data_IF_199762537025
#
_entry.id   IF_199762537025
#
_cell.length_a   1.000
_cell.length_b   1.000
_cell.length_c   1.000
_cell.angle_alpha   90.00
_cell.angle_beta   90.00
_cell.angle_gamma   90.00
#
_symmetry.space_group_name_H-M   'P 1'
#
loop_
_entity.id
_entity.type
_entity.pdbx_description
1 polymer ?
#
# COMPACT_ATOMS: atom_id res chain seq x y z
N UNK A 1 14.39 -1.31 -25.67
CA UNK A 1 15.69 -0.79 -24.02
C UNK A 1 15.78 -2.00 -23.49
N UNK A 2 16.57 -2.81 -23.03
CA UNK A 2 17.24 -3.74 -22.79
C UNK A 2 16.28 -3.74 -20.91
N UNK A 3 15.39 -4.83 -20.78
CA UNK A 3 14.56 -4.78 -19.30
C UNK A 3 15.13 -3.95 -17.92
N UNK A 4 15.34 -2.54 -17.63
CA UNK A 4 15.04 -2.20 -16.13
C UNK A 4 15.40 -3.49 -14.96
N UNK A 5 14.35 -4.17 -14.74
CA UNK A 5 14.77 -5.31 -13.31
C UNK A 5 14.87 -6.90 -14.15
N UNK A 6 15.64 -6.87 -16.07
CA UNK A 6 16.24 -8.04 -16.25
C UNK A 6 17.97 -6.97 -15.68
N UNK A 7 18.19 -5.91 -15.98
CA UNK A 7 19.65 -5.38 -15.50
C UNK A 7 19.69 -5.37 -13.87
N UNK A 8 18.77 -5.08 -13.36
CA UNK A 8 18.92 -4.79 -11.54
C UNK A 8 18.99 -6.19 -10.97
N UNK A 9 18.66 -7.45 -11.27
CA UNK A 9 18.95 -8.46 -11.29
C UNK A 9 20.07 -9.13 -11.30
N UNK A 10 20.75 -8.39 -12.36
CA UNK A 10 22.30 -9.05 -12.36
C UNK A 10 23.19 -8.17 -12.00
N UNK A 11 22.83 -7.21 -11.56
CA UNK A 11 23.80 -6.24 -10.69
C UNK A 11 23.47 -6.17 -8.83
N UNK A 12 25.02 -5.98 -8.37
CA UNK A 12 24.78 -6.21 -7.22
C UNK A 12 25.87 -4.70 -6.51
N UNK A 13 25.04 -4.25 -5.56
CA UNK A 13 25.37 -3.12 -5.00
C UNK A 13 26.91 -3.76 -4.17
N UNK A 14 28.04 -2.81 -4.21
CA UNK A 14 28.92 -3.16 -3.62
C UNK A 14 29.41 -2.02 -2.57
N UNK A 15 28.75 -0.53 -2.71
CA UNK A 15 28.60 0.54 -2.48
C UNK A 15 27.11 1.27 -3.01
N UNK A 16 26.82 2.39 -1.95
CA UNK A 16 25.92 3.33 -3.07
C UNK A 16 26.71 3.96 -4.21
N UNK A 17 25.80 3.13 -4.74
CA UNK A 17 25.71 3.87 -6.28
C UNK A 17 27.25 3.26 -7.49
N UNK A 18 27.66 2.59 -6.73
CA UNK A 18 28.70 1.12 -7.37
C UNK A 18 28.35 0.05 -7.57
N UNK A 19 27.98 -0.54 -8.79
CA UNK A 19 27.57 -1.63 -8.47
C UNK A 19 28.35 -2.78 -9.95
N UNK A 20 28.45 -3.82 -9.52
CA UNK A 20 29.15 -4.78 -10.24
C UNK A 20 28.22 -5.61 -11.26
N UNK A 21 28.57 -5.82 -12.14
CA UNK A 21 27.50 -7.81 -12.56
C UNK A 21 27.93 -8.69 -12.44
N UNK A 22 26.56 -9.10 -12.28
CA UNK A 22 26.57 -10.81 -11.97
C UNK A 22 26.36 -11.41 -13.34
N UNK A 23 26.50 -12.73 -13.27
CA UNK A 23 27.00 -13.52 -14.10
C UNK A 23 25.08 -14.09 -13.95
N UNK A 24 24.41 -14.47 -13.01
CA UNK A 24 23.18 -14.32 -12.66
C UNK A 24 22.69 -13.94 -12.01
N UNK A 25 21.25 -14.02 -11.80
CA UNK A 25 20.41 -13.08 -11.33
C UNK A 25 20.72 -13.15 -9.44
N UNK A 26 21.08 -12.65 -8.93
CA UNK A 26 21.23 -12.74 -7.28
C UNK A 26 20.20 -12.44 -6.28
N UNK A 27 19.27 -12.32 -6.82
CA UNK A 27 17.97 -12.20 -6.36
C UNK A 27 17.08 -12.46 -7.01
N UNK A 28 16.32 -13.75 -6.44
CA UNK A 28 15.02 -14.18 -7.28
C UNK A 28 13.61 -13.52 -6.42
N UNK A 29 13.54 -12.46 -7.64
CA UNK A 29 11.84 -11.80 -7.01
C UNK A 29 10.93 -12.70 -7.60
N UNK A 30 10.89 -13.67 -8.24
CA UNK A 30 9.73 -14.49 -8.19
C UNK A 30 8.65 -14.66 -7.39
N UNK A 31 7.42 -14.65 -7.50
CA UNK A 31 6.36 -14.45 -6.27
C UNK A 31 5.46 -15.18 -6.56
N UNK A 32 5.30 -16.53 -6.89
CA UNK A 32 3.84 -17.13 -7.10
C UNK A 32 3.47 -17.80 -5.67
N UNK A 33 2.12 -18.01 -5.64
CA UNK A 33 1.43 -18.69 -4.33
C UNK A 33 1.34 -20.18 -4.32
N UNK A 34 1.21 -21.28 -4.00
CA UNK A 34 1.08 -22.37 -4.00
C UNK A 34 -1.07 -22.53 -4.68
N UNK A 35 -1.36 -21.86 -4.57
CA UNK A 35 -2.80 -21.70 -4.76
C UNK A 35 -3.17 -20.87 -6.22
N UNK A 36 -3.81 -21.53 -7.01
CA UNK A 36 -4.42 -21.08 -8.31
C UNK A 36 -5.08 -19.50 -8.08
N UNK A 37 -6.10 -19.66 -7.42
CA UNK A 37 -6.66 -18.09 -7.28
C UNK A 37 -6.41 -17.46 -6.15
N UNK A 38 -6.00 -17.60 -4.96
CA UNK A 38 -5.43 -17.24 -4.12
C UNK A 38 -4.24 -16.30 -4.04
N UNK A 39 -4.14 -15.27 -3.31
CA UNK A 39 -2.49 -14.70 -3.24
C UNK A 39 -2.59 -15.44 -1.75
N UNK A 40 -1.24 -15.44 -1.01
CA UNK A 40 -0.87 -16.06 0.17
C UNK A 40 0.32 -15.32 0.90
N UNK A 41 0.32 -15.31 1.71
CA UNK A 41 1.49 -14.16 3.06
C UNK A 41 2.78 -14.34 2.11
N UNK A 42 3.85 -13.72 2.41
CA UNK A 42 5.39 -13.88 2.25
C UNK A 42 5.92 -14.82 3.07
N UNK A 43 6.69 -15.83 2.96
CA UNK A 43 7.10 -17.00 4.28
C UNK A 43 6.85 -17.79 4.10
N UNK A 44 5.34 -17.92 3.46
CA UNK A 44 4.46 -19.46 3.60
C UNK A 44 5.54 -20.40 2.55
N UNK A 45 5.37 -21.97 3.33
CA UNK A 45 5.69 -22.78 2.69
C UNK A 45 4.93 -23.26 0.93
N UNK A 46 5.61 -23.39 0.20
CA UNK A 46 5.32 -23.84 -1.17
C UNK A 46 4.97 -23.11 -2.12
N UNK A 47 5.79 -21.77 -1.84
CA UNK A 47 5.42 -20.40 -2.92
C UNK A 47 6.89 -21.03 -3.65
N UNK A 48 6.65 -20.58 -5.25
CA UNK A 48 7.76 -20.68 -6.16
C UNK A 48 8.59 -19.36 -6.50
N UNK A 49 9.47 -19.27 -6.08
CA UNK A 49 10.65 -18.66 -5.58
C UNK A 49 10.89 -17.57 -4.58
N UNK A 50 11.56 -16.81 -4.07
CA UNK A 50 11.95 -16.31 -3.01
C UNK A 50 11.29 -14.72 -2.52
N UNK A 51 10.57 -13.96 -3.60
CA UNK A 51 10.22 -12.39 -3.67
C UNK A 51 8.75 -12.74 -3.19
N UNK A 52 8.51 -11.10 -2.59
CA UNK A 52 6.94 -11.08 -2.68
C UNK A 52 6.74 -9.46 -3.06
N UNK A 53 5.77 -9.46 -3.12
CA UNK A 53 4.72 -8.60 -3.73
C UNK A 53 4.04 -7.92 -3.04
N UNK A 54 4.60 -6.59 -2.76
CA UNK A 54 3.91 -5.48 -1.85
C UNK A 54 2.74 -4.40 -2.18
N UNK A 55 1.70 -4.94 -1.68
CA UNK A 55 0.30 -3.54 -2.29
C UNK A 55 -0.22 -2.57 -1.58
N UNK A 56 -0.46 -1.48 -1.95
CA UNK A 56 -1.49 -0.43 -1.06
C UNK A 56 -2.48 -0.30 -0.70
N UNK A 57 -2.73 -0.31 0.20
CA UNK A 57 -4.53 -0.42 0.70
C UNK A 57 -4.78 0.63 1.97
N UNK A 58 -5.19 1.46 2.06
CA UNK A 58 -6.23 2.99 3.14
C UNK A 58 -7.40 2.40 2.65
N UNK A 59 -8.05 2.48 3.97
CA UNK A 59 -9.86 2.78 4.14
C UNK A 59 -10.51 3.10 5.25
N UNK A 60 -11.43 3.69 5.29
CA UNK A 60 -11.95 4.58 5.85
C UNK A 60 -13.46 4.26 6.43
N UNK A 61 -14.07 3.90 6.93
CA UNK A 61 -15.45 3.64 7.55
C UNK A 61 -15.96 3.87 8.73
N UNK A 62 -17.45 3.57 9.00
CA UNK A 62 -18.45 3.94 10.11
C UNK A 62 -19.52 2.57 10.29
N UNK A 63 -19.62 2.87 11.19
CA UNK A 63 -20.66 1.34 12.53
C UNK A 63 -21.55 2.08 13.03
N UNK A 64 -22.79 2.07 13.23
CA UNK A 64 -23.67 2.37 14.01
C UNK A 64 -22.92 1.74 14.88
N UNK A 65 -23.25 2.87 16.52
CA UNK A 65 -22.92 2.23 17.95
C UNK A 65 -24.18 0.88 18.60
N UNK A 66 -23.61 0.07 18.94
CA UNK A 66 -24.65 -1.13 19.74
C UNK A 66 -24.47 -0.93 21.13
N UNK A 67 -24.86 -1.41 21.98
CA UNK A 67 -24.49 -1.61 23.74
C UNK A 67 -23.45 -1.99 24.02
N UNK A 68 -22.56 -2.96 22.77
CA UNK A 68 -21.58 -3.26 23.09
C UNK A 68 -20.09 -2.71 22.23
N UNK A 69 -19.47 -2.33 23.55
CA UNK A 69 -18.24 -1.27 22.58
C UNK A 69 -17.34 -2.13 22.35
N UNK A 70 -17.28 -3.57 22.83
CA UNK A 70 -15.84 -4.40 21.96
C UNK A 70 -17.00 -4.82 21.19
N UNK A 71 -17.68 -5.28 20.42
CA UNK A 71 -18.54 -5.89 19.54
C UNK A 71 -18.09 -4.71 18.49
N UNK A 72 -18.44 -3.41 18.67
CA UNK A 72 -18.42 -2.41 17.88
C UNK A 72 -17.04 -2.23 17.13
N UNK A 73 -16.32 -2.31 18.13
CA UNK A 73 -14.98 -2.17 17.73
C UNK A 73 -14.17 -2.97 16.66
N UNK A 74 -14.07 -4.11 17.12
CA UNK A 74 -14.21 -5.45 16.69
C UNK A 74 -15.03 -5.56 15.01
N UNK A 75 -15.99 -5.16 15.08
CA UNK A 75 -16.56 -5.19 13.79
C UNK A 75 -16.54 -3.64 12.65
N UNK A 76 -16.12 -2.95 13.48
CA UNK A 76 -15.48 -1.73 12.52
C UNK A 76 -14.11 -2.24 12.00
N UNK A 77 -13.32 -2.76 12.80
CA UNK A 77 -12.12 -3.36 12.11
C UNK A 77 -12.16 -4.13 11.10
N UNK A 78 -12.68 -5.22 11.41
CA UNK A 78 -13.11 -6.10 10.35
C UNK A 78 -13.95 -5.33 8.95
N UNK A 79 -14.55 -4.29 8.78
CA UNK A 79 -15.59 -3.98 7.90
C UNK A 79 -14.21 -3.18 6.68
N UNK A 80 -13.45 -2.56 7.65
CA UNK A 80 -11.95 -1.67 7.17
C UNK A 80 -11.18 -2.62 6.32
N UNK A 81 -11.01 -4.31 7.04
CA UNK A 81 -10.51 -5.14 6.20
C UNK A 81 -10.97 -5.56 4.72
N UNK A 82 -12.36 -5.51 4.65
CA UNK A 82 -13.39 -6.15 3.67
C UNK A 82 -13.52 -5.27 2.46
N UNK A 83 -13.10 -3.49 3.07
CA UNK A 83 -13.84 -2.73 2.45
C UNK A 83 -12.19 -2.12 1.22
N UNK A 84 -12.62 -1.80 -0.01
CA UNK A 84 -11.87 -1.30 -0.94
C UNK A 84 -11.12 -2.83 -1.72
N UNK A 85 -9.76 -2.66 -1.69
CA UNK A 85 -9.11 -3.53 -1.96
C UNK A 85 -9.12 -5.12 -0.06
N UNK A 86 -9.60 -5.80 -1.14
CA UNK A 86 -10.49 -6.90 0.03
C UNK A 86 -9.01 -7.80 0.25
N UNK A 87 -8.93 -7.48 1.60
CA UNK A 87 -7.60 -8.30 2.65
C UNK A 87 -8.79 -8.74 3.76
N UNK A 88 -9.73 -8.92 4.00
CA UNK A 88 -10.57 -9.67 5.09
C UNK A 88 -10.18 -10.84 5.15
N UNK A 89 -10.20 -11.33 6.26
CA UNK A 89 -10.29 -12.64 7.01
C UNK A 89 -8.72 -13.16 6.62
N UNK A 90 -7.91 -12.42 6.97
CA UNK A 90 -6.83 -13.30 6.94
C UNK A 90 -6.20 -12.40 8.45
N UNK A 91 -4.87 -13.70 9.27
CA UNK A 91 -4.06 -13.14 10.05
C UNK A 91 -3.31 -12.16 10.01
N UNK A 92 -3.21 -10.64 10.11
CA UNK A 92 -2.31 -9.57 9.77
C UNK A 92 -1.09 -9.65 10.69
N UNK A 93 0.22 -9.92 10.41
CA UNK A 93 1.25 -10.07 11.11
C UNK A 93 2.08 -8.71 10.80
N UNK A 94 2.06 -7.26 12.23
CA UNK A 94 2.79 -6.56 12.14
C UNK A 94 4.32 -6.43 12.02
N UNK A 95 4.74 -5.98 10.82
CA UNK A 95 6.15 -5.81 9.94
C UNK A 95 6.89 -3.91 10.54
N UNK A 96 8.14 -4.01 10.27
CA UNK A 96 8.35 -2.51 10.34
C UNK A 96 8.78 -1.67 9.39
N UNK A 97 7.46 -2.01 7.97
CA UNK A 97 7.46 -0.92 6.94
C UNK A 97 8.06 -0.72 5.81
N UNK A 98 9.38 -1.78 5.74
CA UNK A 98 10.01 -1.79 4.10
C UNK A 98 9.46 -2.43 2.87
N UNK A 99 9.84 -2.59 2.08
CA UNK A 99 9.52 -3.61 0.61
C UNK A 99 11.39 -3.01 0.20
N UNK A 100 12.46 -4.48 0.37
CA UNK A 100 13.21 -4.60 0.14
C UNK A 100 13.55 -5.51 -1.46
N UNK A 101 14.65 -5.65 -1.53
CA UNK A 101 15.55 -6.38 -2.55
C UNK A 101 14.72 -6.96 -3.30
N UNK A 102 14.22 -8.31 -2.52
CA UNK A 102 13.49 -9.41 -2.81
C UNK A 102 11.91 -8.86 -3.38
N UNK A 103 11.50 -7.49 -2.69
CA UNK A 103 10.34 -7.53 -2.92
C UNK A 103 9.86 -6.55 -3.92
N UNK A 104 8.74 -6.81 -5.28
CA UNK A 104 8.19 -5.64 -5.58
C UNK A 104 6.46 -5.20 -5.95
N UNK A 105 6.76 -3.76 -6.35
CA UNK A 105 5.67 -3.16 -5.51
C UNK A 105 4.39 -3.46 -6.73
N UNK A 106 3.12 -3.71 -6.47
CA UNK A 106 2.18 -3.97 -7.37
C UNK A 106 1.71 -2.79 -7.89
N UNK A 107 1.17 -2.67 -9.46
CA UNK A 107 0.83 -1.01 -9.62
C UNK A 107 2.26 -0.22 -10.24
N UNK A 108 3.30 -0.89 -9.99
CA UNK A 108 4.30 0.25 -9.95
C UNK A 108 5.79 -0.71 -10.86
N UNK A 109 6.04 -1.84 -10.01
CA UNK A 109 6.84 -2.96 -10.93
C UNK A 109 6.65 -4.15 -11.12
N UNK A 110 5.13 -4.33 -11.38
CA UNK A 110 4.11 -5.25 -11.52
C UNK A 110 3.21 -4.90 -12.18
N UNK A 111 2.29 -5.62 -12.87
CA UNK A 111 1.29 -4.52 -13.52
C UNK A 111 0.81 -3.15 -13.30
N UNK A 112 2.09 -2.52 -14.13
CA UNK A 112 2.15 -0.85 -13.98
C UNK A 112 1.01 -0.22 -14.52
N UNK A 113 0.32 0.43 -13.62
CA UNK A 113 -0.60 1.55 -13.74
C UNK A 113 -0.35 2.31 -14.86
N UNK A 114 -1.15 2.86 -15.77
CA UNK A 114 -1.20 3.31 -16.99
C UNK A 114 -0.47 4.68 -16.88
N UNK A 115 -1.26 5.21 -15.78
CA UNK A 115 -1.22 6.73 -15.70
C UNK A 115 0.09 6.96 -14.88
N UNK A 116 1.06 6.36 -14.30
CA UNK A 116 2.66 5.85 -14.03
C UNK A 116 3.46 6.80 -14.85
N UNK A 117 2.94 6.06 -16.10
CA UNK A 117 4.47 6.15 -17.48
C UNK A 117 3.46 7.49 -18.39
N UNK A 118 2.30 7.54 -18.48
CA UNK A 118 1.39 8.16 -19.49
C UNK A 118 2.15 9.98 -19.52
N UNK A 119 2.00 10.30 -17.97
CA UNK A 119 2.93 11.49 -17.93
C UNK A 119 1.38 12.37 -17.22
N UNK A 120 0.37 11.81 -17.03
CA UNK A 120 -0.77 12.32 -16.26
C UNK A 120 -0.65 12.73 -14.53
N UNK A 121 -0.03 11.32 -14.16
CA UNK A 121 0.78 11.77 -12.92
C UNK A 121 1.64 12.77 -12.50
N UNK A 122 1.20 14.14 -12.07
CA UNK A 122 2.28 14.76 -12.26
C UNK A 122 2.60 15.33 -10.24
N UNK A 123 4.07 15.64 -10.13
CA UNK A 123 4.14 15.64 -8.36
C UNK A 123 3.21 16.87 -8.04
N UNK A 124 2.71 16.13 -6.61
CA UNK A 124 1.98 17.25 -6.03
C UNK A 124 3.17 18.10 -5.33
N UNK A 125 3.99 18.31 -4.91
CA UNK A 125 5.09 19.18 -4.38
C UNK A 125 6.58 18.06 -4.53
N UNK A 126 7.02 18.97 -4.10
CA UNK A 126 8.60 18.19 -3.96
C UNK A 126 9.42 18.61 -2.38
N UNK A 127 10.27 17.59 -2.03
CA UNK A 127 10.63 17.96 -0.89
C UNK A 127 12.18 17.48 -0.83
N UNK A 128 12.37 18.17 -0.67
CA UNK A 128 14.31 18.46 -0.33
C UNK A 128 15.21 17.59 1.01
N UNK A 129 15.59 16.59 0.35
CA UNK A 129 16.36 15.25 1.06
C UNK A 129 17.93 15.50 2.04
N UNK A 130 17.87 14.95 2.77
CA UNK A 130 19.34 15.80 3.65
C UNK A 130 20.45 15.63 2.87
N UNK A 131 20.59 15.45 1.57
CA UNK A 131 21.70 15.54 0.88
C UNK A 131 21.69 17.30 0.00
N UNK A 132 19.97 17.21 -0.09
CA UNK A 132 20.02 18.34 -0.57
C UNK A 132 19.56 18.09 -2.48
N UNK A 133 19.04 16.77 -2.80
CA UNK A 133 18.47 16.20 -4.01
C UNK A 133 16.55 16.91 -3.88
N UNK A 134 16.32 16.43 -4.46
CA UNK A 134 14.47 17.43 -4.78
C UNK A 134 13.99 15.79 -4.75
N UNK A 135 13.15 15.34 -3.95
CA UNK A 135 12.05 14.23 -3.58
C UNK A 135 11.31 14.72 -4.71
N UNK A 136 10.37 14.11 -5.02
CA UNK A 136 9.02 14.00 -6.10
C UNK A 136 8.09 13.10 -5.39
N UNK A 137 7.15 14.18 -5.19
CA UNK A 137 5.99 13.02 -4.05
C UNK A 137 4.79 13.24 -4.95
N UNK A 138 4.14 12.09 -5.21
CA UNK A 138 2.81 12.07 -5.90
C UNK A 138 1.99 11.17 -5.32
N UNK A 139 0.40 11.52 -5.89
CA UNK A 139 -0.55 11.14 -5.39
C UNK A 139 0.12 9.15 -5.21
N UNK A 140 -0.79 8.40 -3.98
CA UNK A 140 -0.69 6.95 -4.37
C UNK A 140 -2.13 6.48 -5.01
N UNK A 141 -3.06 7.21 -5.31
CA UNK A 141 -4.50 6.42 -6.33
C UNK A 141 -3.88 5.84 -7.33
N UNK A 142 -3.29 6.10 -8.43
CA UNK A 142 -2.65 4.67 -9.23
C UNK A 142 -2.41 3.18 -8.32
N UNK A 143 -1.58 3.59 -7.37
CA UNK A 143 -1.10 2.37 -6.72
C UNK A 143 -2.06 1.90 -5.68
N UNK A 144 -3.24 2.51 -4.88
CA UNK A 144 -4.19 2.09 -4.25
C UNK A 144 -5.17 1.32 -4.93
N UNK A 145 -5.68 1.89 -6.34
CA UNK A 145 -6.61 1.80 -7.81
C UNK A 145 -6.08 0.18 -8.03
N UNK A 146 -4.69 -0.45 -8.41
CA UNK A 146 -3.94 -1.22 -9.04
C UNK A 146 -4.23 -2.27 -7.48
N UNK A 147 -3.91 -1.98 -6.25
CA UNK A 147 -4.50 -3.30 -5.28
C UNK A 147 -5.90 -3.69 -5.07
N UNK A 148 -6.74 -2.58 -5.76
CA UNK A 148 -8.18 -2.95 -6.06
C UNK A 148 -8.48 -4.20 -6.97
N UNK A 149 -7.96 -3.72 -8.31
CA UNK A 149 -7.68 -4.45 -9.47
C UNK A 149 -7.12 -5.66 -8.72
N UNK A 150 -5.74 -5.93 -8.07
CA UNK A 150 -5.49 -6.97 -7.70
C UNK A 150 -6.47 -8.29 -7.21
N UNK A 151 -7.02 -7.75 -5.83
CA UNK A 151 -7.71 -8.33 -4.40
C UNK A 151 -9.15 -8.29 -4.99
N UNK A 152 -9.54 -7.64 -5.74
CA UNK A 152 -10.70 -7.11 -6.34
C UNK A 152 -11.30 -6.26 -4.37
N UNK A 153 -12.71 -6.70 -4.74
CA UNK A 153 -13.26 -6.10 -3.16
C UNK A 153 -14.25 -7.02 -2.75
N UNK A 154 -15.06 -6.71 -1.85
CA UNK A 154 -15.82 -8.04 -1.01
C UNK A 154 -16.87 -8.66 -1.86
N UNK A 155 -17.71 -7.48 -2.62
CA UNK A 155 -18.68 -7.70 -3.67
C UNK A 155 -18.14 -8.77 -4.88
N UNK A 156 -16.98 -8.48 -5.25
CA UNK A 156 -15.82 -8.95 -6.79
C UNK A 156 -14.65 -9.41 -6.51
N UNK A 157 -14.45 -10.09 -5.76
CA UNK A 157 -13.54 -10.62 -4.87
C UNK A 157 -12.60 -11.11 -5.99
N UNK A 158 -11.47 -10.82 -6.30
CA UNK A 158 -10.48 -11.83 -7.20
C UNK A 158 -9.24 -12.24 -6.79
N UNK A 159 -7.68 -12.23 -6.64
CA UNK A 159 -7.22 -13.07 -6.27
C UNK A 159 -6.14 -12.22 -5.04
N UNK A 160 -7.30 -11.78 -4.10
CA UNK A 160 -7.26 -11.36 -2.68
C UNK A 160 -6.48 -12.76 -1.64
N UNK A 161 -5.79 -12.62 -1.05
CA UNK A 161 -5.14 -13.51 0.04
C UNK A 161 -5.89 -14.58 0.37
N UNK A 162 -5.85 -15.93 0.46
CA UNK A 162 -6.50 -16.98 1.29
C UNK A 162 -7.29 -17.01 2.03
N UNK A 163 -8.13 -17.07 2.59
CA UNK A 163 -9.19 -17.19 4.14
C UNK A 163 -8.14 -17.87 5.13
N UNK A 164 -7.73 -16.81 6.22
CA UNK A 164 -7.07 -17.68 7.60
C UNK A 164 -5.65 -18.24 7.29
N UNK A 165 -4.95 -16.86 5.97
CA UNK A 165 -3.42 -16.82 5.66
C UNK A 165 -2.62 -16.17 7.03
N UNK A 166 -1.95 -16.48 7.11
CA UNK A 166 -0.79 -15.61 8.07
C UNK A 166 0.32 -14.34 6.87
N UNK A 167 -0.41 -13.56 7.20
CA UNK A 167 0.26 -12.64 6.00
C UNK A 167 0.68 -11.03 6.79
N UNK A 168 2.22 -10.78 6.35
CA UNK A 168 2.68 -9.98 7.51
C UNK A 168 2.47 -9.13 6.34
N UNK A 169 2.48 -7.82 7.18
CA UNK A 169 1.55 -6.38 7.02
C UNK A 169 2.16 -5.23 7.47
N UNK A 170 2.81 -4.44 6.53
CA UNK A 170 2.92 -2.63 7.08
C UNK A 170 1.73 -2.41 7.70
N UNK A 171 1.05 -2.49 8.85
CA UNK A 171 0.09 -2.18 8.87
C UNK A 171 -0.38 -0.76 10.44
N UNK A 172 -1.08 0.08 10.43
CA UNK A 172 -1.79 1.33 11.28
C UNK A 172 -3.09 1.05 11.25
N UNK A 173 -4.00 1.77 12.52
CA UNK A 173 -4.62 1.78 12.16
C UNK A 173 -5.52 2.61 13.48
N UNK A 174 -6.65 3.36 13.43
CA UNK A 174 -7.23 4.08 14.71
C UNK A 174 -8.73 3.65 15.01
N UNK A 175 -9.66 4.32 15.90
CA UNK A 175 -10.76 3.27 15.89
C UNK A 175 -11.37 4.41 16.93
N UNK A 176 -12.55 5.26 16.35
CA UNK A 176 -12.69 6.90 17.08
C UNK A 176 -14.64 6.29 17.66
N UNK A 177 -14.91 7.03 18.48
CA UNK A 177 -16.58 7.06 19.23
C UNK A 177 -17.01 8.45 18.60
N UNK A 178 -18.27 8.97 18.00
CA UNK A 178 -18.65 10.33 17.40
C UNK A 178 -19.66 9.98 18.59
N UNK A 179 -20.04 10.68 20.04
CA UNK A 179 -20.77 10.90 20.60
C UNK A 179 -22.54 11.06 20.31
N UNK A 180 -23.59 10.91 20.65
CA UNK A 180 -24.80 11.28 20.19
C UNK A 180 -24.98 12.73 20.21
N UNK A 181 -24.86 13.28 21.57
CA UNK A 181 -25.03 13.94 22.44
C UNK A 181 -24.15 14.80 21.92
N UNK A 182 -23.92 16.72 21.82
CA UNK A 182 -23.52 17.87 21.41
C UNK A 182 -22.39 17.49 22.77
N UNK A 183 -21.65 17.53 23.30
CA UNK A 183 -20.77 17.63 24.36
C UNK A 183 -19.04 17.87 23.99
N UNK A 184 -18.42 18.11 25.39
CA UNK A 184 -16.72 17.89 25.24
C UNK A 184 -16.83 16.48 24.99
N UNK A 185 -15.64 15.85 23.59
CA UNK A 185 -15.64 14.81 23.32
C UNK A 185 -14.39 14.50 24.39
N UNK A 186 -13.80 13.29 24.81
CA UNK A 186 -13.43 12.47 25.43
C UNK A 186 -12.23 11.60 24.50
N UNK A 187 -10.84 11.16 25.76
CA UNK A 187 -10.11 10.16 24.98
C UNK A 187 -11.04 9.02 23.89
N UNK A 188 -10.05 8.84 22.93
CA UNK A 188 -11.02 7.95 21.75
C UNK A 188 -11.82 8.56 21.23
N UNK A 189 -12.75 9.66 21.09
CA UNK A 189 -13.83 10.39 20.29
C UNK A 189 -13.58 11.46 19.37
N UNK A 190 -13.79 11.38 18.47
CA UNK A 190 -14.40 12.40 17.35
C UNK A 190 -15.03 12.70 16.59
N UNK A 191 -14.52 13.63 15.39
CA UNK A 191 -16.12 14.04 14.78
C UNK A 191 -15.55 12.60 12.95
N UNK A 192 -14.22 12.50 12.97
CA UNK A 192 -13.61 11.52 12.11
C UNK A 192 -12.61 10.74 12.54
N UNK A 193 -12.11 9.89 11.37
CA UNK A 193 -10.69 9.34 11.31
C UNK A 193 -10.70 9.06 9.97
N UNK A 194 -8.94 9.01 10.71
CA UNK A 194 -8.33 9.04 9.22
C UNK A 194 -7.04 7.91 8.65
N UNK A 195 -7.05 7.88 7.80
CA UNK A 195 -5.48 6.97 7.91
C UNK A 195 -4.78 7.43 6.30
N UNK A 196 -3.06 7.51 6.33
CA UNK A 196 -2.28 7.53 5.09
C UNK A 196 -1.29 6.27 5.03
N UNK A 197 -1.03 6.29 3.90
CA UNK A 197 -0.03 5.32 3.58
C UNK A 197 0.86 6.03 2.70
N UNK A 198 2.03 5.55 2.79
CA UNK A 198 3.13 6.41 1.43
C UNK A 198 4.09 5.38 1.45
N UNK A 199 4.63 4.80 0.46
CA UNK A 199 5.72 4.57 -0.29
C UNK A 199 6.58 4.97 -0.74
N UNK A 200 7.98 4.89 -0.70
CA UNK A 200 8.92 5.92 -1.15
C UNK A 200 10.27 5.12 -1.75
N UNK A 201 10.08 4.85 -3.05
CA UNK A 201 11.21 3.92 -3.87
C UNK A 201 12.32 4.59 -3.79
N UNK A 202 13.35 3.95 -3.61
CA UNK A 202 14.96 3.99 -2.93
C UNK A 202 15.46 4.17 -4.68
N UNK A 203 16.32 5.32 -4.54
CA UNK A 203 17.18 5.74 -5.77
C UNK A 203 18.09 4.35 -5.95
N UNK A 204 18.51 3.75 -5.56
CA UNK A 204 19.70 2.73 -5.46
C UNK A 204 18.67 1.83 -4.64
N UNK A 205 17.79 0.67 -5.60
CA UNK A 205 17.03 -0.60 -4.83
C UNK A 205 18.05 -1.85 -4.96
N UNK A 206 19.37 -1.98 -5.45
CA UNK A 206 20.29 -2.88 -5.37
C UNK A 206 20.65 -2.50 -4.10
N UNK A 207 20.66 -1.54 -3.26
CA UNK A 207 21.55 -1.19 -1.99
C UNK A 207 20.55 -1.07 -0.82
N UNK A 208 19.73 -0.93 -1.25
CA UNK A 208 18.33 -0.02 -0.24
C UNK A 208 16.96 -0.39 -0.51
N UNK A 209 16.32 -0.51 0.74
CA UNK A 209 14.88 -1.14 0.70
C UNK A 209 14.28 0.60 0.43
N UNK A 210 13.02 0.01 0.04
CA UNK A 210 11.88 1.01 -0.39
C UNK A 210 11.35 1.17 1.09
N UNK A 211 10.86 2.25 1.64
CA UNK A 211 10.11 2.34 2.66
C UNK A 211 8.58 2.98 2.70
N UNK A 212 7.92 1.95 3.61
CA UNK A 212 6.52 2.11 3.90
C UNK A 212 6.56 3.77 4.64
N UNK A 213 5.53 4.45 5.07
CA UNK A 213 4.95 5.08 6.04
C UNK A 213 3.79 5.12 6.28
N UNK A 214 3.16 4.43 7.42
CA UNK A 214 1.67 4.33 7.63
C UNK A 214 1.63 5.21 8.92
N UNK A 215 0.31 6.28 8.99
CA UNK A 215 -0.13 7.00 10.60
C UNK A 215 -1.59 6.96 9.99
N UNK A 216 -2.33 6.81 10.94
CA UNK A 216 -3.74 7.11 11.36
C UNK A 216 -4.30 8.00 12.42
N UNK A 217 -4.77 8.37 12.62
CA UNK A 217 -5.61 9.73 13.67
C UNK A 217 -7.28 9.84 14.03
N UNK A 218 -7.79 10.67 14.71
CA UNK A 218 -8.92 11.06 15.16
C UNK A 218 -8.88 12.60 14.68
N UNK A 219 -10.42 13.05 14.08
CA UNK A 219 -10.38 14.29 13.48
C UNK A 219 -11.49 14.71 14.81
N UNK A 220 -10.70 15.90 15.88
CA UNK A 220 -11.38 16.12 16.35
C UNK A 220 -11.96 18.10 16.63
N UNK A 221 -11.54 18.38 15.33
CA UNK A 221 -12.34 19.54 15.79
C UNK A 221 -13.04 19.92 15.38
N UNK A 222 -13.94 19.71 14.13
CA UNK A 222 -15.50 19.72 13.58
C UNK A 222 -15.93 18.52 12.73
N UNK A 223 -17.22 18.57 12.66
CA UNK A 223 -17.78 17.79 11.53
C UNK A 223 -17.87 18.64 10.12
N UNK A 224 -16.69 18.94 9.78
CA UNK A 224 -16.82 19.49 8.27
C UNK A 224 -15.74 18.44 7.73
N UNK A 225 -16.29 17.83 6.69
CA UNK A 225 -14.86 17.31 5.94
C UNK A 225 -14.11 17.75 4.67
N UNK A 226 -14.77 19.33 4.62
CA UNK A 226 -13.69 20.03 4.15
C UNK A 226 -12.68 20.32 4.91
N UNK A 227 -12.75 20.90 6.17
CA UNK A 227 -11.31 21.01 6.83
C UNK A 227 -10.58 19.92 7.44
N UNK A 228 -11.14 18.84 7.79
CA UNK A 228 -10.60 17.84 7.70
C UNK A 228 -9.67 17.04 6.46
N UNK A 229 -9.89 17.51 4.87
CA UNK A 229 -9.40 17.32 3.99
C UNK A 229 -8.43 18.08 3.63
N UNK A 230 -8.78 19.26 4.05
CA UNK A 230 -7.63 20.67 4.54
C UNK A 230 -6.61 20.28 5.19
N UNK A 231 -6.58 19.56 6.62
CA UNK A 231 -5.44 19.19 7.38
C UNK A 231 -4.98 18.37 6.37
N UNK A 232 -5.58 17.03 5.98
CA UNK A 232 -4.71 15.86 5.56
C UNK A 232 -3.80 16.04 4.55
N UNK A 233 -4.24 17.42 3.57
CA UNK A 233 -3.32 17.72 2.56
C UNK A 233 -2.46 18.39 3.00
N UNK A 234 -2.58 19.36 3.96
CA UNK A 234 -1.29 19.34 4.67
C UNK A 234 -0.50 19.01 5.76
N UNK A 235 -0.91 17.78 6.39
CA UNK A 235 -0.48 16.42 6.75
C UNK A 235 0.34 15.59 6.06
N UNK A 236 0.33 15.32 4.83
CA UNK A 236 1.05 15.06 3.49
C UNK A 236 2.60 15.19 3.74
N UNK A 237 2.70 16.94 4.20
CA UNK A 237 3.80 17.13 4.06
C UNK A 237 4.50 16.44 5.60
N UNK A 238 4.11 16.32 6.53
CA UNK A 238 4.70 15.91 7.75
C UNK A 238 4.77 14.43 7.76
N UNK A 239 4.16 13.93 6.68
CA UNK A 239 4.17 12.44 6.06
C UNK A 239 5.69 12.10 5.46
N UNK A 240 5.95 13.10 4.39
CA UNK A 240 7.05 13.07 3.48
C UNK A 240 8.03 13.20 4.39
N UNK A 241 7.92 14.59 5.02
CA UNK A 241 9.04 14.88 6.13
C UNK A 241 10.11 13.95 7.10
N UNK A 242 8.66 12.54 7.88
CA UNK A 242 9.48 11.85 8.24
C UNK A 242 9.93 10.72 7.22
N UNK A 243 9.67 10.30 5.98
CA UNK A 243 10.55 9.62 4.59
C UNK A 243 11.78 10.58 4.86
N UNK A 244 11.88 11.53 4.96
CA UNK A 244 13.11 12.39 4.30
C UNK A 244 14.08 12.16 5.76
N UNK A 245 13.81 12.07 6.78
CA UNK A 245 14.40 12.19 8.05
C UNK A 245 14.86 10.26 8.08
N UNK A 246 13.95 9.65 7.90
CA UNK A 246 14.21 7.98 7.85
C UNK A 246 15.35 7.62 6.86
N UNK A 247 15.52 8.46 5.56
CA UNK A 247 16.41 8.43 4.69
C UNK A 247 17.58 8.70 5.26
N UNK A 248 17.77 9.92 6.34
CA UNK A 248 18.77 10.15 6.96
C UNK A 248 19.44 9.60 7.53
N UNK A 249 18.87 8.96 8.34
CA UNK A 249 18.93 8.25 9.51
C UNK A 249 19.57 6.57 8.76
N UNK A 250 19.68 6.56 7.68
CA UNK A 250 19.80 5.03 7.37
C UNK A 250 21.07 5.43 5.99
N UNK A 251 20.93 6.54 6.07
CA UNK A 251 21.80 6.96 4.52
C UNK A 251 20.93 6.56 3.16
N UNK A 252 20.06 6.80 3.39
CA UNK A 252 19.04 6.27 2.03
C UNK A 252 18.74 7.79 1.46
N UNK A 253 18.87 7.61 -0.25
CA UNK A 253 17.91 8.38 -0.63
C UNK A 253 17.02 7.72 -1.82
N UNK A 254 15.65 8.60 -1.55
CA UNK A 254 15.05 8.16 -2.42
C UNK A 254 14.77 8.99 -3.71
N UNK A 255 13.72 8.25 -4.99
CA UNK A 255 13.85 8.76 -6.04
C UNK A 255 12.41 9.39 -6.43
N UNK A 256 11.63 8.95 -5.83
CA UNK A 256 10.12 8.88 -5.63
C UNK A 256 9.50 8.74 -4.63
N UNK A 257 8.26 9.30 -3.94
CA UNK A 257 7.12 9.16 -2.71
C UNK A 257 5.61 9.11 -3.49
N UNK A 258 5.09 8.25 -3.21
CA UNK A 258 3.64 7.98 -3.55
C UNK A 258 2.58 7.78 -2.06
N UNK A 259 2.14 9.08 -1.95
CA UNK A 259 1.23 9.06 -0.21
C UNK A 259 -0.13 9.27 -0.97
N UNK A 260 -1.17 8.64 0.24
CA UNK A 260 -2.42 8.91 -0.36
C UNK A 260 -3.30 8.42 1.07
N UNK A 261 -4.28 8.80 1.66
CA UNK A 261 -4.87 8.68 2.69
C UNK A 261 -6.65 8.14 2.44
N UNK A 262 -7.34 8.23 3.08
CA UNK A 262 -8.61 7.84 3.69
C UNK A 262 -9.09 8.33 4.90
N UNK A 263 -10.04 8.82 4.42
CA UNK A 263 -10.97 9.59 5.91
C UNK A 263 -12.00 9.09 5.86
N UNK A 264 -13.12 9.29 6.86
CA UNK A 264 -14.80 9.11 7.31
C UNK A 264 -14.90 10.66 8.21
N UNK A 265 -15.98 11.23 7.75
CA UNK A 265 -16.62 11.76 9.18
C UNK A 265 -17.85 11.32 9.47
N UNK A 266 -17.37 10.40 10.65
CA UNK A 266 -18.70 9.87 11.54
C UNK A 266 -20.16 10.76 11.70
N UNK A 267 -21.42 9.88 11.85
CA UNK A 267 -22.34 10.54 12.44
C UNK A 267 -22.41 10.42 13.86
N UNK A 268 -23.35 11.78 14.61
CA UNK A 268 -23.69 10.97 16.03
C UNK A 268 -24.48 9.88 16.35
N UNK A 269 -23.15 8.83 17.10
CA UNK A 269 -23.76 7.52 17.43
C UNK A 269 -22.82 6.64 16.70
N UNK A 270 -21.76 7.12 15.74
CA UNK A 270 -21.22 6.03 15.30
C UNK A 270 -19.96 6.16 15.44
N UNK A 271 -19.49 4.60 15.50
CA UNK A 271 -18.17 4.60 15.44
C UNK A 271 -17.54 4.53 14.07
N UNK A 272 -16.12 5.06 14.24
CA UNK A 272 -15.41 5.40 12.62
C UNK A 272 -14.14 4.64 13.13
N UNK A 273 -13.54 3.50 11.91
CA UNK A 273 -12.35 3.24 11.88
C UNK A 273 -11.62 3.42 10.69
N UNK A 274 -10.33 3.46 10.77
CA UNK A 274 -9.30 4.05 9.75
C UNK A 274 -8.23 2.77 9.79
N UNK A 275 -8.18 2.45 8.72
CA UNK A 275 -6.74 1.33 8.51
C UNK A 275 -5.78 1.52 7.43
N UNK A 276 -4.44 1.86 7.51
CA UNK A 276 -3.41 1.51 6.35
C UNK A 276 -3.21 0.13 6.30
N UNK A 277 -2.74 -0.49 5.33
CA UNK A 277 -1.88 -1.73 5.12
C UNK A 277 -1.38 -2.07 4.04
N UNK A 278 0.12 -2.62 4.08
CA UNK A 278 0.73 -2.78 3.06
C UNK A 278 1.03 -4.05 3.15
N UNK A 279 0.70 -5.21 2.53
CA UNK A 279 0.38 -6.67 2.96
C UNK A 279 1.88 -7.42 1.65
N UNK A 280 2.37 -8.13 2.48
CA UNK A 280 3.29 -8.60 1.59
C UNK A 280 2.62 -10.10 1.24
N UNK A 281 2.50 -10.17 -0.09
CA UNK A 281 1.91 -11.14 -0.72
C UNK A 281 3.00 -12.03 -1.97
N UNK A 282 2.22 -13.35 -2.16
CA UNK A 282 2.50 -14.60 -3.26
C UNK A 282 1.37 -14.25 -3.95
N UNK A 283 1.76 -13.90 -5.71
CA UNK A 283 0.38 -14.06 -6.70
C UNK A 283 -0.31 -15.21 -6.49
N UNK A 284 -1.35 -15.28 -7.01
CA UNK A 284 -1.87 -16.49 -7.49
C UNK A 284 -1.33 -17.08 -8.31
N UNK A 285 -1.36 -18.35 -9.06
CA UNK A 285 -0.84 -19.00 -10.00
C UNK A 285 -1.48 -18.05 -11.73
N UNK A 286 -3.14 -17.93 -11.40
CA UNK A 286 -3.83 -17.86 -12.22
C UNK A 286 -3.95 -15.59 -12.15
N UNK A 287 -2.96 -15.46 -11.44
CA UNK A 287 -2.79 -14.27 -11.81
C UNK A 287 -1.24 -14.02 -12.43
N UNK A 288 -0.73 -14.73 -12.74
CA UNK A 288 0.46 -14.59 -13.58
C UNK A 288 -0.02 -15.02 -15.04
N UNK A 289 0.85 -14.00 -15.98
CA UNK A 289 0.51 -14.44 -17.10
C UNK A 289 1.08 -15.78 -17.63
N UNK A 290 0.28 -16.44 -18.88
CA UNK A 290 1.13 -17.74 -19.39
C UNK A 290 2.60 -17.53 -19.54
N UNK A 291 2.84 -16.22 -20.10
CA UNK A 291 4.16 -15.63 -20.37
C UNK A 291 5.17 -15.84 -19.15
N UNK A 292 4.86 -15.99 -18.24
CA UNK A 292 5.39 -16.29 -17.20
C UNK A 292 5.43 -15.05 -16.17
N UNK A 293 5.84 -15.62 -14.45
CA UNK A 293 6.36 -13.99 -13.68
C UNK A 293 6.80 -12.53 -14.57
N UNK A 294 7.92 -12.62 -15.00
CA UNK A 294 8.67 -11.55 -15.40
C UNK A 294 8.01 -10.81 -16.53
N UNK A 295 7.07 -11.50 -17.13
CA UNK A 295 6.60 -10.51 -17.98
C UNK A 295 5.31 -8.83 -17.65
N UNK A 296 4.99 -9.74 -15.83
CA UNK A 296 3.98 -8.28 -15.42
C UNK A 296 5.12 -7.24 -15.15
N UNK A 297 6.70 -7.41 -14.90
CA UNK A 297 7.16 -5.94 -14.87
C UNK A 297 7.27 -5.52 -16.30
N UNK A 298 6.67 -5.37 -17.72
CA UNK A 298 6.41 -4.96 -18.62
C UNK A 298 5.07 -5.17 -19.25
N UNK A 299 4.16 -5.26 -18.22
CA UNK A 299 2.57 -5.47 -18.67
C UNK A 299 2.12 -3.86 -17.99
N UNK A 300 0.98 -3.03 -18.48
CA UNK A 300 0.80 -2.64 -17.86
C UNK A 300 -0.68 -2.86 -17.37
N UNK A 301 -1.24 -2.26 -16.54
CA UNK A 301 -2.21 -2.80 -15.52
C UNK A 301 -3.95 -3.49 -16.75
N UNK A 302 -4.14 -2.19 -17.51
CA UNK A 302 -5.13 -2.37 -18.60
C UNK A 302 -4.25 -3.81 -19.13
N UNK A 303 -3.71 -4.24 -19.91
CA UNK A 303 -3.07 -5.28 -20.50
C UNK A 303 -3.08 -6.70 -19.61
N UNK A 304 -3.09 -6.12 -18.15
CA UNK A 304 -2.94 -7.73 -17.28
C UNK A 304 -4.76 -7.65 -17.22
N UNK A 305 -5.66 -6.68 -16.71
CA UNK A 305 -6.74 -7.24 -16.59
C UNK A 305 -7.33 -7.67 -17.78
N UNK A 306 -7.38 -7.44 -19.22
CA UNK A 306 -7.63 -8.15 -20.30
C UNK A 306 -6.94 -9.32 -20.18
N UNK A 307 -5.62 -9.68 -19.72
CA UNK A 307 -5.25 -11.34 -20.00
C UNK A 307 -5.96 -12.04 -19.26
N UNK A 308 -6.37 -11.27 -18.06
CA UNK A 308 -7.04 -12.09 -16.59
C UNK A 308 -8.80 -12.22 -17.00
N UNK A 309 -9.15 -11.84 -18.23
CA UNK A 309 -10.85 -10.95 -18.33
C UNK A 309 -11.76 -10.52 -17.27
N UNK A 310 -10.77 -9.60 -17.04
CA UNK A 310 -11.71 -9.15 -15.87
C UNK A 310 -11.79 -7.27 -16.18
N UNK A 311 -13.19 -7.20 -16.04
CA UNK A 311 -14.06 -5.81 -16.06
C UNK A 311 -13.26 -5.17 -14.41
N UNK A 312 -12.51 -3.43 -15.62
CA UNK A 312 -11.98 -2.96 -14.38
C UNK A 312 -13.00 -2.35 -13.12
N UNK A 313 -12.28 -2.06 -12.05
CA UNK A 313 -13.28 -2.26 -10.48
C UNK A 313 -12.94 -0.42 -10.51
N UNK A 314 -11.75 0.41 -10.68
CA UNK A 314 -11.30 1.54 -10.33
C UNK A 314 -11.04 1.96 -11.85
N UNK A 315 -11.55 3.54 -11.33
CA UNK A 315 -10.81 4.85 -13.49
C UNK A 315 -9.31 4.10 -13.16
N UNK A 316 -9.25 3.73 -14.74
CA UNK A 316 -7.54 2.73 -14.82
C UNK A 316 -6.69 4.44 -15.85
N UNK A 317 -8.03 5.11 -16.07
CA UNK A 317 -7.47 5.97 -17.36
C UNK A 317 -6.47 6.99 -17.30
#
# INVERSE_FOLDING_TARGET
MKNVEERRNRTIAREADQHATMRAPHIDKTAISPYDDYCDGYGMPGAYGNGYVSVLKVSAGTVEKTNDELVDRIVAYDKAEAADAYVGQINMLTASSFCGMAGQVWGYDLARHDSVDNGKSKPLFTEKQWNGRELEVYDAAPLLSAGVELFGTEQNRRYHPIPGAHTICANKGVVAYRPKTDRALKEGEGYGVWSFIAISLSADRDFAADLFIEDAGIWTENDSEEDMVAFLEQHRKAIVWSVVECGRDQNVLYDRTYVGFAHRIMKPGEIGNAITVGPYVTLARNAVPATGFGSLNNMHLTDWLKDMDFEPLTDIA
#
